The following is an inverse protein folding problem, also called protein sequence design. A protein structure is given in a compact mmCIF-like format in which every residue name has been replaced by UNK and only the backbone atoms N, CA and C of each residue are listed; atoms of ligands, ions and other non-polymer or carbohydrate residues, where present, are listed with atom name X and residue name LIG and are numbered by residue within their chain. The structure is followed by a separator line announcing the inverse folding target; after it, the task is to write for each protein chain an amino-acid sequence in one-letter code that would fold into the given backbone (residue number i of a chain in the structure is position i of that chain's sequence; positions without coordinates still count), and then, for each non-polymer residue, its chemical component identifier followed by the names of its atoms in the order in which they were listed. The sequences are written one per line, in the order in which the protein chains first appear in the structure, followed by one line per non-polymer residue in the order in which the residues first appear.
data_IF_031982221054
#
_entry.id   IF_031982221054
#
_cell.length_a   1.000
_cell.length_b   1.000
_cell.length_c   1.000
_cell.angle_alpha   90.00
_cell.angle_beta   90.00
_cell.angle_gamma   90.00
#
_symmetry.space_group_name_H-M   'P 1'
#
loop_
_entity.id
_entity.type
_entity.pdbx_description
1 polymer ?
#
# COMPACT_ATOMS: atom_id res chain seq x y z
N UNK A 1 22.41 13.12 4.92
CA UNK A 1 21.92 14.37 4.74
C UNK A 1 21.09 14.79 3.11
N UNK A 2 21.90 13.81 1.76
CA UNK A 2 21.26 13.98 0.83
C UNK A 2 20.02 13.06 0.53
N UNK A 3 19.65 12.21 1.87
CA UNK A 3 18.65 11.22 1.36
C UNK A 3 17.60 12.02 1.58
N UNK A 4 17.49 12.50 3.10
CA UNK A 4 16.96 13.79 3.71
C UNK A 4 16.65 14.64 3.48
N UNK A 5 17.58 15.45 2.18
CA UNK A 5 16.65 16.67 1.52
C UNK A 5 16.28 16.29 0.06
N UNK A 6 16.06 15.07 -0.29
CA UNK A 6 15.39 14.34 -1.52
C UNK A 6 13.91 13.80 -0.87
N UNK A 7 14.48 13.18 0.61
CA UNK A 7 12.97 13.32 0.98
C UNK A 7 11.97 14.60 1.17
N UNK A 8 12.71 15.56 2.03
CA UNK A 8 11.89 16.95 2.31
C UNK A 8 11.72 17.34 0.57
N UNK A 9 12.77 17.36 -0.20
CA UNK A 9 11.92 17.95 -1.58
C UNK A 9 11.15 16.86 -2.64
N UNK A 10 11.27 15.82 -1.99
CA UNK A 10 10.49 14.76 -2.47
C UNK A 10 8.39 15.01 -2.08
N UNK A 11 8.41 15.33 -0.54
CA UNK A 11 7.46 15.39 -0.09
C UNK A 11 6.48 16.70 -0.16
N UNK A 12 7.25 17.42 -0.36
CA UNK A 12 6.95 18.95 -0.51
C UNK A 12 6.70 19.17 -2.32
N UNK A 13 7.07 18.40 -3.17
CA UNK A 13 6.33 18.66 -4.40
C UNK A 13 5.26 17.54 -4.87
N UNK A 14 5.04 16.24 -4.14
CA UNK A 14 4.27 15.58 -3.39
C UNK A 14 2.70 15.76 -3.29
N UNK A 15 3.06 16.46 -1.85
CA UNK A 15 2.15 16.64 -1.41
C UNK A 15 1.67 18.15 -1.27
N UNK A 16 2.19 19.42 -2.22
CA UNK A 16 1.74 20.69 -2.41
C UNK A 16 0.36 20.92 -2.45
N UNK A 17 -0.20 20.02 -3.64
CA UNK A 17 -2.04 20.17 -2.96
C UNK A 17 -2.40 18.75 -2.84
N UNK A 18 -3.01 18.67 -1.30
CA UNK A 18 -3.33 17.61 -0.96
C UNK A 18 -4.80 17.46 -1.44
N UNK A 19 -5.38 16.20 -1.26
CA UNK A 19 -7.06 15.94 -1.31
C UNK A 19 -7.03 16.14 -0.42
N UNK A 20 -7.43 17.43 0.79
CA UNK A 20 -8.07 17.55 1.91
C UNK A 20 -9.39 16.86 2.38
N UNK A 21 -10.07 16.97 1.42
CA UNK A 21 -11.56 16.74 1.32
C UNK A 21 -11.70 15.16 1.14
N UNK A 22 -11.04 13.67 0.73
CA UNK A 22 -10.56 12.80 1.21
C UNK A 22 -9.92 12.14 2.26
N UNK A 23 -8.89 13.00 2.93
CA UNK A 23 -8.62 12.79 4.07
C UNK A 23 -9.13 13.01 5.37
N UNK A 24 -9.87 14.35 5.05
CA UNK A 24 -10.92 14.42 6.13
C UNK A 24 -12.18 13.21 6.14
N UNK A 25 -12.46 12.65 4.74
CA UNK A 25 -13.78 11.54 4.88
C UNK A 25 -12.48 9.88 5.78
N UNK A 26 -11.46 9.80 5.68
CA UNK A 26 -11.15 8.44 5.87
C UNK A 26 -10.54 8.87 7.69
N UNK A 27 -10.44 10.00 7.87
CA UNK A 27 -9.84 10.43 9.51
C UNK A 27 -11.36 10.15 10.31
N UNK A 28 -12.88 10.84 9.67
CA UNK A 28 -13.96 11.20 10.19
C UNK A 28 -14.47 9.54 10.15
N UNK A 29 -14.38 8.72 8.90
CA UNK A 29 -15.17 7.80 8.82
C UNK A 29 -14.73 6.25 9.27
N UNK A 30 -12.92 6.34 9.47
CA UNK A 30 -12.47 4.80 9.68
C UNK A 30 -11.44 5.41 10.87
N UNK A 31 -11.38 6.52 11.45
CA UNK A 31 -10.76 6.46 12.31
C UNK A 31 -8.60 6.65 12.05
N UNK A 32 -8.66 6.52 10.62
CA UNK A 32 -6.93 6.27 10.25
C UNK A 32 -6.98 7.85 9.38
N UNK A 33 -5.85 8.28 8.53
CA UNK A 33 -5.22 9.08 7.92
C UNK A 33 -4.19 8.64 6.80
N UNK A 34 -4.23 9.25 5.70
CA UNK A 34 -3.25 9.03 4.34
C UNK A 34 -3.32 10.15 3.83
N UNK A 35 -2.57 10.53 3.47
CA UNK A 35 -2.20 11.92 2.70
C UNK A 35 -2.60 11.18 0.68
N UNK A 36 -3.32 12.14 0.44
CA UNK A 36 -3.49 11.72 -0.79
C UNK A 36 -3.20 12.91 -1.72
N UNK A 37 -2.51 12.37 -2.44
CA UNK A 37 -1.44 13.40 -3.60
C UNK A 37 -3.03 13.95 -4.49
N UNK A 38 -2.43 15.17 -4.93
CA UNK A 38 -3.68 15.15 -6.24
C UNK A 38 -3.02 14.60 -7.62
N UNK A 39 -4.07 14.51 -8.12
CA UNK A 39 -4.61 13.53 -8.95
C UNK A 39 -4.56 12.48 -9.05
N UNK A 40 -4.89 11.57 -7.95
CA UNK A 40 -4.84 10.77 -7.22
C UNK A 40 -6.38 10.19 -7.08
N UNK A 41 -6.84 8.95 -7.90
CA UNK A 41 -8.37 9.18 -7.88
C UNK A 41 -8.67 7.63 -6.71
N UNK A 42 -10.14 7.65 -6.02
CA UNK A 42 -10.18 6.69 -5.24
C UNK A 42 -11.10 5.45 -5.94
N UNK A 43 -10.48 4.50 -6.65
CA UNK A 43 -10.72 3.38 -7.04
C UNK A 43 -11.93 2.19 -6.44
N UNK A 44 -11.71 2.68 -5.11
CA UNK A 44 -12.77 1.83 -4.07
C UNK A 44 -12.60 1.95 -2.55
N UNK A 45 -14.02 1.78 -1.86
CA UNK A 45 -14.32 2.44 -0.87
C UNK A 45 -15.10 1.63 -0.51
N UNK A 46 -14.75 0.66 0.88
CA UNK A 46 -15.85 -0.34 0.78
C UNK A 46 -15.81 -0.22 2.68
N UNK A 47 -16.61 0.49 3.31
CA UNK A 47 -16.41 0.56 4.84
C UNK A 47 -17.30 -0.98 5.35
N UNK A 48 -17.96 -2.05 4.72
CA UNK A 48 -18.42 -3.45 4.59
C UNK A 48 -16.65 -4.47 5.07
N UNK A 49 -15.73 -3.92 4.27
CA UNK A 49 -15.06 -5.13 4.33
C UNK A 49 -13.52 -4.60 4.56
N UNK A 50 -13.84 -3.12 5.32
CA UNK A 50 -12.62 -2.52 5.50
C UNK A 50 -11.45 -1.99 4.59
N UNK A 51 -11.81 -1.96 3.29
CA UNK A 51 -11.53 -2.20 2.41
C UNK A 51 -11.07 -0.33 1.74
N UNK A 52 -10.15 0.06 1.63
CA UNK A 52 -10.15 1.47 0.64
C UNK A 52 -8.97 1.15 -0.23
N UNK A 53 -9.04 1.52 -1.77
CA UNK A 53 -8.17 1.50 -2.48
C UNK A 53 -7.97 2.88 -3.76
N UNK A 54 -7.41 3.34 -3.80
CA UNK A 54 -6.87 4.95 -4.61
C UNK A 54 -5.46 4.44 -5.51
N UNK A 55 -5.67 5.28 -6.55
CA UNK A 55 -4.13 5.56 -7.50
C UNK A 55 -4.10 6.05 -8.57
N UNK A 56 -3.24 6.54 -9.19
CA UNK A 56 -3.22 7.35 -10.33
C UNK A 56 -2.98 6.68 -11.62
N UNK A 57 -3.16 6.72 -12.70
CA UNK A 57 -2.64 6.42 -14.01
C UNK A 57 -1.69 6.68 -14.92
N UNK A 58 -0.77 6.47 -14.98
CA UNK A 58 0.41 7.15 -15.83
C UNK A 58 1.98 7.49 -15.29
N UNK A 59 2.61 7.33 -14.61
CA UNK A 59 2.48 5.67 -14.25
C UNK A 59 1.40 4.93 -13.27
N UNK A 60 1.03 4.12 -13.65
CA UNK A 60 -0.24 3.52 -12.85
C UNK A 60 0.75 3.12 -11.32
N UNK A 61 0.49 4.09 -9.83
CA UNK A 61 0.61 3.60 -9.13
C UNK A 61 -0.88 3.73 -7.83
N UNK A 62 -1.16 2.44 -7.15
CA UNK A 62 -1.93 2.02 -6.51
C UNK A 62 -1.47 1.77 -5.27
N UNK A 63 -2.52 2.37 -4.21
CA UNK A 63 -2.44 2.32 -2.77
C UNK A 63 -3.59 1.28 -2.21
N UNK A 64 -3.91 0.60 -1.18
CA UNK A 64 -4.71 -0.10 -1.05
C UNK A 64 -4.58 -0.06 0.76
N UNK A 65 -5.61 0.30 1.88
CA UNK A 65 -5.31 0.64 2.85
C UNK A 65 -6.49 -0.55 3.35
N UNK A 66 -6.22 -1.92 4.23
CA UNK A 66 -6.92 -2.87 4.36
C UNK A 66 -6.83 -3.06 6.25
N UNK A 67 -7.80 -2.95 7.06
CA UNK A 67 -7.71 -3.18 8.24
C UNK A 67 -9.05 -4.41 9.01
N UNK A 68 -8.02 -4.90 10.00
CA UNK A 68 -8.86 -5.74 10.61
C UNK A 68 -9.06 -5.40 11.94
N UNK A 69 -10.30 -6.10 12.76
CA UNK A 69 -10.00 -6.10 14.56
C UNK A 69 -9.05 -6.78 14.90
N UNK A 70 -8.47 -6.56 16.23
CA UNK A 70 -7.56 -7.45 16.58
C UNK A 70 -5.99 -7.84 16.08
N UNK A 71 -5.20 -8.25 16.70
CA UNK A 71 -4.04 -8.64 16.46
C UNK A 71 -3.48 -9.87 15.93
N UNK A 72 -2.74 -10.06 15.01
CA UNK A 72 -2.34 -11.44 13.86
C UNK A 72 -1.14 -10.86 13.44
N UNK A 73 -0.09 -10.19 13.77
CA UNK A 73 1.46 -9.46 13.51
C UNK A 73 2.46 -10.32 14.11
N UNK A 74 1.93 -11.28 14.87
CA UNK A 74 3.13 -12.16 15.68
C UNK A 74 3.61 -13.50 15.31
N UNK A 75 1.99 -14.26 14.66
CA UNK A 75 2.34 -15.08 13.77
C UNK A 75 2.95 -15.28 12.10
N UNK A 76 3.44 -15.40 11.70
CA UNK A 76 4.47 -15.30 10.43
C UNK A 76 3.89 -15.76 9.31
N UNK A 77 3.63 -17.09 10.16
CA UNK A 77 2.55 -17.85 8.73
C UNK A 77 1.32 -17.44 8.53
N UNK A 78 0.43 -16.89 9.42
CA UNK A 78 -0.45 -16.21 9.45
C UNK A 78 -0.64 -15.01 8.50
N UNK A 79 0.53 -13.83 8.90
CA UNK A 79 1.28 -12.54 7.60
C UNK A 79 1.44 -12.78 6.50
N UNK A 80 1.86 -14.33 6.60
CA UNK A 80 2.44 -14.51 4.86
C UNK A 80 1.51 -14.78 4.18
N UNK A 81 0.05 -15.40 4.84
CA UNK A 81 -0.82 -16.16 4.03
C UNK A 81 -1.92 -14.76 4.08
N UNK A 82 -1.90 -13.94 4.81
CA UNK A 82 -2.51 -12.81 4.86
C UNK A 82 -2.39 -12.03 3.73
N UNK A 83 -0.70 -11.70 3.55
CA UNK A 83 -0.50 -10.85 2.11
C UNK A 83 -0.09 -11.99 0.89
N UNK A 84 -0.51 -13.19 0.80
CA UNK A 84 0.01 -13.97 -0.81
C UNK A 84 -1.51 -14.33 -1.40
N UNK A 85 -2.82 -13.93 -0.14
CA UNK A 85 -3.87 -14.06 -0.68
C UNK A 85 -4.57 -12.55 -0.97
N UNK A 86 -3.84 -11.40 -0.28
CA UNK A 86 -4.41 -10.31 -0.28
C UNK A 86 -4.95 -9.49 -1.69
N UNK A 87 -4.00 -9.94 -2.74
CA UNK A 87 -4.69 -9.67 -3.90
C UNK A 87 -5.79 -10.22 -4.71
N UNK A 88 -5.73 -11.57 -4.00
CA UNK A 88 -6.38 -12.46 -4.70
C UNK A 88 -8.35 -12.05 -4.04
N UNK A 89 -8.29 -11.61 -2.79
CA UNK A 89 -9.51 -11.35 -1.95
C UNK A 89 -9.63 -9.94 -2.46
N UNK A 90 -8.77 -8.54 -2.36
CA UNK A 90 -9.14 -7.37 -2.92
C UNK A 90 -9.47 -7.37 -4.31
N UNK A 91 -8.66 -7.37 -4.47
CA UNK A 91 -8.17 -7.03 -6.03
C UNK A 91 -9.02 -7.76 -7.41
N UNK A 92 -9.18 -9.07 -7.26
CA UNK A 92 -9.57 -10.03 -8.44
C UNK A 92 -9.24 -10.03 -9.46
N UNK A 93 -8.42 -9.43 -10.24
CA UNK A 93 -7.24 -9.46 -11.27
C UNK A 93 -5.81 -9.40 -11.07
N UNK A 94 -5.75 -9.34 -10.15
CA UNK A 94 -4.06 -9.34 -9.40
C UNK A 94 -3.83 -10.39 -8.88
N UNK A 95 -2.68 -10.99 -9.32
CA UNK A 95 -1.60 -12.17 -8.17
C UNK A 95 -0.45 -11.75 -8.05
N UNK A 96 -0.27 -12.09 -7.12
CA UNK A 96 1.40 -11.91 -6.23
C UNK A 96 2.48 -13.15 -6.80
N UNK A 97 3.34 -13.12 -7.61
CA UNK A 97 4.07 -14.14 -8.03
C UNK A 97 5.04 -14.40 -6.94
N UNK A 98 5.63 -15.92 -6.70
CA UNK A 98 6.27 -16.09 -6.13
C UNK A 98 7.33 -16.06 -5.98
N UNK A 99 8.52 -15.65 -7.31
CA UNK A 99 9.86 -15.11 -7.63
C UNK A 99 9.76 -13.59 -6.87
N UNK A 100 10.57 -13.28 -6.05
CA UNK A 100 11.59 -12.49 -5.13
C UNK A 100 10.53 -11.79 -3.86
N UNK A 101 9.24 -12.52 -3.77
CA UNK A 101 8.71 -12.83 -2.89
C UNK A 101 9.95 -12.94 -1.33
N UNK A 102 9.51 -12.05 -0.53
CA UNK A 102 10.51 -11.83 0.72
C UNK A 102 9.36 -10.81 1.63
N UNK A 103 9.48 -11.64 2.78
CA UNK A 103 8.94 -10.91 4.29
C UNK A 103 10.20 -10.65 5.38
N UNK A 104 9.93 -9.66 5.74
CA UNK A 104 10.88 -9.23 6.82
C UNK A 104 10.66 -8.28 8.14
N UNK A 105 10.68 -8.83 9.59
CA UNK A 105 10.27 -8.23 10.04
C UNK A 105 10.88 -6.51 9.90
N UNK A 106 10.16 -5.83 10.31
CA UNK A 106 10.35 -4.01 10.48
C UNK A 106 9.43 -3.24 11.79
N UNK A 107 10.15 -2.15 11.67
CA UNK A 107 9.66 -1.00 12.66
C UNK A 107 8.92 0.07 11.62
N UNK A 108 7.55 0.19 12.43
CA UNK A 108 7.39 0.74 11.14
C UNK A 108 6.71 2.58 12.13
N UNK A 109 7.37 3.49 12.23
CA UNK A 109 6.89 4.32 13.21
C UNK A 109 6.68 3.82 14.48
N UNK A 110 8.02 3.61 14.94
CA UNK A 110 7.96 2.87 16.53
C UNK A 110 7.29 1.20 16.76
N UNK A 111 6.09 1.05 15.41
CA UNK A 111 5.14 0.11 15.47
C UNK A 111 5.74 -1.41 15.08
N UNK A 112 5.74 -2.44 15.67
CA UNK A 112 6.45 -3.49 14.95
C UNK A 112 5.13 -4.18 14.23
N UNK A 113 5.76 -4.52 12.78
CA UNK A 113 5.30 -4.83 11.63
C UNK A 113 6.24 -5.88 11.10
N UNK A 114 5.45 -5.92 9.52
CA UNK A 114 5.83 -6.96 8.56
C UNK A 114 6.48 -6.02 7.15
N UNK A 115 7.20 -6.28 6.60
CA UNK A 115 7.35 -5.74 5.02
C UNK A 115 7.56 -6.90 4.51
N UNK A 116 6.62 -6.94 3.04
CA UNK A 116 6.46 -7.86 2.18
C UNK A 116 7.12 -7.26 0.64
N UNK A 117 7.73 -7.85 0.19
CA UNK A 117 7.94 -7.42 -1.13
C UNK A 117 8.22 -8.11 -2.23
N UNK A 118 7.60 -8.18 -3.51
CA UNK A 118 7.68 -9.23 -4.64
C UNK A 118 7.24 -8.76 -6.04
N UNK A 119 6.62 -9.33 -6.49
CA UNK A 119 6.20 -8.82 -8.45
C UNK A 119 4.94 -9.09 -8.03
N UNK A 120 4.35 -8.24 -8.67
CA UNK A 120 2.49 -8.62 -9.02
C UNK A 120 2.54 -8.33 -10.49
N UNK A 121 1.43 -9.23 -10.57
CA UNK A 121 1.17 -9.10 -12.16
C UNK A 121 -0.23 -9.67 -12.60
N UNK A 122 -1.07 -9.04 -13.62
CA UNK A 122 -2.42 -8.89 -13.97
C UNK A 122 -2.83 -10.46 -14.12
N UNK A 123 -3.96 -11.25 -13.76
CA UNK A 123 -4.39 -12.10 -13.89
C UNK A 123 -5.24 -12.97 -15.27
N UNK A 124 -5.66 -11.15 -15.82
CA UNK A 124 -5.54 -11.23 -16.96
C UNK A 124 -4.65 -11.52 -18.39
N UNK A 125 -4.80 -12.70 -18.83
CA UNK A 125 -3.82 -12.66 -20.18
C UNK A 125 -3.51 -12.13 -21.07
N UNK A 126 -4.73 -11.22 -21.02
CA UNK A 126 -4.25 -10.13 -22.37
C UNK A 126 -4.22 -8.68 -22.28
N UNK A 127 -4.14 -8.29 -20.90
CA UNK A 127 -3.38 -7.21 -19.89
C UNK A 127 -2.08 -7.60 -19.94
N UNK A 128 -1.18 -7.55 -20.46
CA UNK A 128 0.23 -8.08 -19.55
C UNK A 128 1.13 -6.38 -18.88
N UNK A 129 0.18 -6.33 -17.56
CA UNK A 129 0.39 -5.35 -16.75
C UNK A 129 1.21 -5.95 -15.59
N UNK A 130 1.71 -5.89 -15.14
CA UNK A 130 3.18 -6.09 -13.78
C UNK A 130 3.93 -5.07 -13.52
N UNK A 131 4.67 -5.46 -11.73
CA UNK A 131 5.49 -4.98 -11.87
C UNK A 131 5.81 -4.96 -9.79
N UNK A 132 6.53 -4.46 -9.35
CA UNK A 132 6.55 -4.65 -8.09
C UNK A 132 5.56 -3.94 -6.90
N UNK A 133 5.83 -4.98 -5.58
CA UNK A 133 4.81 -4.39 -4.93
C UNK A 133 5.55 -4.48 -3.66
N UNK A 134 4.81 -4.11 -2.53
CA UNK A 134 5.20 -3.58 -1.27
C UNK A 134 4.09 -3.84 -0.43
N UNK A 135 3.62 -4.50 0.69
CA UNK A 135 3.28 -4.81 1.92
C UNK A 135 3.57 -4.26 2.93
N UNK A 136 2.60 -3.23 3.57
CA UNK A 136 3.14 -3.30 5.03
C UNK A 136 2.36 -3.68 6.00
N UNK A 137 2.40 -4.11 7.33
CA UNK A 137 1.51 -5.04 7.65
C UNK A 137 1.91 -4.90 9.35
N UNK A 138 1.25 -4.16 10.38
CA UNK A 138 1.13 -3.69 12.00
C UNK A 138 -0.06 -3.41 12.20
N UNK A 139 0.43 -3.80 13.69
CA UNK A 139 -0.91 -3.74 14.79
C UNK A 139 -0.71 -2.53 15.57
N UNK A 140 -1.91 -1.80 15.35
CA UNK A 140 -1.71 -0.35 16.15
C UNK A 140 -3.01 -1.02 17.52
N UNK A 141 -2.04 -0.83 18.54
CA UNK A 141 -2.46 -1.16 20.36
C UNK A 141 -3.32 0.24 20.69
N UNK A 142 -4.26 1.50 19.93
CA UNK A 142 -4.36 2.45 20.56
C UNK A 142 -5.99 2.22 19.75
N UNK A 143 -6.25 1.44 18.38
CA UNK A 143 -7.60 0.89 17.76
C UNK A 143 -7.40 -0.29 18.16
N UNK A 144 -6.99 -0.90 18.62
CA UNK A 144 -6.99 -2.75 18.56
C UNK A 144 -7.43 -2.84 16.63
N UNK A 145 -6.61 -2.73 16.33
CA UNK A 145 -6.68 -2.86 14.45
C UNK A 145 -4.95 -3.26 14.02
N UNK A 146 -5.15 -4.64 13.16
CA UNK A 146 -3.90 -4.68 12.37
C UNK A 146 -4.32 -3.74 10.91
N UNK A 147 -3.29 -3.24 10.53
CA UNK A 147 -3.66 -2.84 9.14
C UNK A 147 -2.51 -3.28 8.54
N UNK A 148 -3.12 -3.50 6.69
CA UNK A 148 -2.23 -4.23 5.98
C UNK A 148 -2.19 -2.61 4.71
N UNK A 149 -1.19 -2.25 4.41
CA UNK A 149 -1.01 -1.16 3.43
C UNK A 149 -0.35 -2.06 2.37
N UNK A 150 -1.01 -1.61 0.86
CA UNK A 150 -0.31 -2.41 -0.50
C UNK A 150 -0.16 -1.66 -0.98
N UNK A 151 1.24 -1.23 -1.76
CA UNK A 151 1.57 -0.62 -3.18
C UNK A 151 2.08 -1.50 -3.75
N UNK A 152 1.18 -1.05 -4.96
CA UNK A 152 1.59 -1.53 -6.58
C UNK A 152 2.03 -0.45 -7.52
N UNK A 153 2.86 -0.56 -8.18
CA UNK A 153 3.66 -0.02 -9.83
C UNK A 153 3.81 -0.45 -10.56
N UNK A 154 3.14 -0.17 -11.47
CA UNK A 154 3.09 -0.45 -13.03
C UNK A 154 3.58 0.86 -14.10
N UNK A 155 5.08 0.35 -14.33
CA UNK A 155 6.03 1.78 -14.80
C UNK A 155 6.67 1.06 -15.99
N UNK A 156 6.47 0.07 -17.06
CA UNK A 156 7.28 -1.09 -18.09
C UNK A 156 8.67 0.35 -18.67
N UNK A 157 9.34 -0.40 -18.68
CA UNK A 157 10.66 -0.05 -19.05
C UNK A 157 11.15 1.34 -18.88
N UNK A 158 11.16 1.97 -17.26
CA UNK A 158 11.23 3.33 -16.90
C UNK A 158 11.63 2.51 -15.31
N UNK A 159 12.89 3.78 -14.30
CA UNK A 159 12.88 3.08 -12.97
C UNK A 159 12.03 3.29 -12.17
N UNK A 160 11.87 2.30 -11.30
CA UNK A 160 10.66 2.40 -10.51
C UNK A 160 10.63 2.48 -9.30
N UNK A 161 12.46 2.97 -8.70
CA UNK A 161 12.68 3.12 -7.58
C UNK A 161 12.42 4.20 -7.16
N UNK A 162 11.80 5.75 -8.05
CA UNK A 162 11.56 7.17 -6.93
C UNK A 162 10.02 6.59 -6.67
N UNK A 163 9.04 5.84 -7.72
CA UNK A 163 7.86 5.51 -7.62
C UNK A 163 7.83 5.32 -6.05
N UNK A 164 8.36 3.98 -5.53
CA UNK A 164 8.47 3.13 -4.76
C UNK A 164 8.38 3.63 -3.39
N UNK A 165 9.58 4.41 -3.55
CA UNK A 165 10.30 5.66 -2.20
C UNK A 165 8.86 6.59 -2.32
N UNK A 166 8.26 7.29 -2.86
CA UNK A 166 6.83 8.11 -2.88
C UNK A 166 5.71 7.25 -2.32
N UNK A 167 6.24 6.13 -2.13
CA UNK A 167 4.89 5.11 -1.80
C UNK A 167 5.22 5.15 -0.24
N UNK A 168 6.93 5.02 0.43
CA UNK A 168 6.78 4.77 1.72
C UNK A 168 6.84 5.57 2.59
#
# INVERSE_FOLDING_TARGET
HYDEQFKIRGNKFIFEDNQIEIEKKLSQSYKWSIKVPWGWEVLRDNIKTNFFWMGSEYPYKWISVKWDDGNYIDDQLLVGKQVWNYPIDNYKSIRFNNHRFKLDRIYFNDLKGWQCSGIWESSDSLEAKGGPFYSYIFYDDQTDRTFHINTLVHNPGKPKSLYIRQMR
#
